data_IF_600149740911
#
_entry.id   IF_600149740911
#
_cell.length_a   1.000
_cell.length_b   1.000
_cell.length_c   1.000
_cell.angle_alpha   90.00
_cell.angle_beta   90.00
_cell.angle_gamma   90.00
#
_symmetry.space_group_name_H-M   'P 1'
#
loop_
_entity.id
_entity.type
_entity.pdbx_description
1 polymer ?
#
# COMPACT_ATOMS: atom_id res chain seq x y z
N UNK A 1 -45.37 21.08 21.50
CA UNK A 1 -44.16 20.30 21.76
C UNK A 1 -44.09 19.04 21.54
N UNK A 2 -43.34 19.45 20.24
CA UNK A 2 -42.48 18.21 19.68
C UNK A 2 -41.07 18.15 20.05
N UNK A 3 -40.81 17.00 20.57
CA UNK A 3 -39.94 16.40 21.23
C UNK A 3 -38.72 16.04 19.82
N UNK A 4 -38.02 16.59 19.45
CA UNK A 4 -37.01 16.41 18.38
C UNK A 4 -35.56 15.48 19.18
N UNK A 5 -36.20 14.20 19.26
CA UNK A 5 -34.85 13.48 19.26
C UNK A 5 -33.85 13.72 18.41
N UNK A 6 -32.66 14.49 19.12
CA UNK A 6 -31.49 14.63 18.41
C UNK A 6 -30.93 13.25 17.68
N UNK A 7 -30.78 12.57 17.05
CA UNK A 7 -30.10 11.53 16.34
C UNK A 7 -28.96 11.49 16.69
N UNK A 8 -28.20 10.28 17.59
CA UNK A 8 -26.92 10.42 18.30
C UNK A 8 -26.38 9.78 16.89
N UNK A 9 -25.27 10.65 16.39
CA UNK A 9 -24.57 10.44 15.30
C UNK A 9 -24.12 8.98 14.92
N UNK A 10 -24.25 8.04 14.17
CA UNK A 10 -23.92 6.94 14.23
C UNK A 10 -22.29 6.95 14.42
N UNK A 11 -21.40 5.86 15.23
CA UNK A 11 -20.21 5.68 15.81
C UNK A 11 -19.59 5.85 14.11
N UNK A 12 -19.87 5.06 12.82
CA UNK A 12 -19.36 5.17 11.99
C UNK A 12 -18.80 6.74 11.18
N UNK A 13 -19.64 7.47 11.78
CA UNK A 13 -18.69 8.99 11.39
C UNK A 13 -17.84 9.47 12.55
N UNK A 14 -17.21 8.36 13.44
CA UNK A 14 -16.51 9.08 14.41
C UNK A 14 -15.32 7.98 14.55
N UNK A 15 -15.24 7.42 13.46
CA UNK A 15 -14.27 5.98 12.93
C UNK A 15 -13.01 6.92 12.54
N UNK A 16 -11.91 7.38 12.79
CA UNK A 16 -10.58 7.59 12.06
C UNK A 16 -10.26 6.83 10.51
N UNK A 17 -10.28 7.88 9.98
CA UNK A 17 -10.10 7.63 8.56
C UNK A 17 -8.87 6.00 8.41
N UNK A 18 -9.34 5.25 7.80
CA UNK A 18 -8.16 3.91 7.54
C UNK A 18 -7.39 3.90 6.14
N UNK A 19 -7.19 5.31 5.92
CA UNK A 19 -6.23 5.28 4.57
C UNK A 19 -5.82 6.73 4.33
N UNK A 20 -4.90 6.35 3.58
CA UNK A 20 -3.70 7.98 3.17
C UNK A 20 -4.15 8.85 2.02
N UNK A 21 -4.39 9.92 1.96
CA UNK A 21 -4.11 10.47 1.09
C UNK A 21 -2.78 10.91 0.03
N UNK A 22 -2.87 11.33 -1.36
CA UNK A 22 -1.74 11.30 -1.79
C UNK A 22 -0.74 11.81 -1.12
N UNK A 23 -1.03 12.98 -0.84
CA UNK A 23 0.27 14.10 -0.34
C UNK A 23 0.77 13.31 1.37
N UNK A 24 0.29 12.82 2.05
CA UNK A 24 0.68 11.96 3.35
C UNK A 24 1.26 10.76 2.81
N UNK A 25 1.52 10.32 1.41
CA UNK A 25 2.05 8.93 1.12
C UNK A 25 3.13 9.84 0.21
N UNK A 26 3.08 10.43 -0.23
CA UNK A 26 4.22 11.49 -0.68
C UNK A 26 5.37 12.53 0.54
N UNK A 27 4.41 12.67 1.23
CA UNK A 27 5.35 12.57 2.55
C UNK A 27 6.04 12.02 3.65
N UNK A 28 5.51 10.61 3.51
CA UNK A 28 6.31 9.38 3.52
C UNK A 28 7.45 9.24 3.11
N UNK A 29 7.09 8.84 1.76
CA UNK A 29 8.16 8.62 0.44
C UNK A 29 9.15 9.89 0.70
N UNK A 30 9.12 11.07 0.99
CA UNK A 30 10.32 12.25 1.07
C UNK A 30 11.14 11.85 2.32
N UNK A 31 10.68 11.64 3.67
CA UNK A 31 10.97 11.16 4.60
C UNK A 31 12.30 9.99 4.72
N UNK A 32 11.15 8.73 3.62
CA UNK A 32 12.19 7.59 3.95
C UNK A 32 13.27 8.16 2.87
N UNK A 33 12.81 8.73 1.72
CA UNK A 33 14.41 9.22 1.03
C UNK A 33 15.31 9.56 1.64
N UNK A 34 15.12 10.67 2.52
CA UNK A 34 15.82 11.53 3.26
C UNK A 34 16.96 10.99 4.23
N UNK A 35 16.84 9.40 4.70
CA UNK A 35 17.37 8.88 5.38
C UNK A 35 19.15 8.90 4.58
N UNK A 36 19.91 8.52 5.92
CA UNK A 36 21.57 8.72 5.05
C UNK A 36 22.27 7.28 5.05
N UNK A 37 21.36 6.38 5.35
CA UNK A 37 21.81 4.86 4.45
C UNK A 37 21.29 4.69 3.22
N UNK A 38 21.86 4.73 2.24
CA UNK A 38 21.09 4.89 1.00
C UNK A 38 20.07 3.16 0.34
N UNK A 39 20.61 2.60 1.25
CA UNK A 39 19.96 1.12 1.35
C UNK A 39 18.58 0.91 1.99
N UNK A 40 18.70 2.31 3.48
CA UNK A 40 17.71 1.76 3.98
C UNK A 40 16.40 3.13 3.42
N UNK A 41 17.55 4.70 3.34
CA UNK A 41 16.55 5.01 2.10
C UNK A 41 15.40 4.03 0.84
N UNK A 42 16.17 3.32 -0.09
CA UNK A 42 16.07 2.92 -1.29
C UNK A 42 14.90 1.79 -0.60
N UNK A 43 15.05 0.74 0.39
CA UNK A 43 14.50 0.19 0.94
C UNK A 43 13.00 0.67 1.59
N UNK A 44 13.11 1.21 2.10
CA UNK A 44 11.65 2.00 2.81
C UNK A 44 10.94 2.84 2.03
N UNK A 45 11.16 3.52 0.98
CA UNK A 45 10.61 3.97 0.05
C UNK A 45 10.05 2.68 -0.50
N UNK A 46 10.59 2.13 -1.40
CA UNK A 46 10.09 0.79 -2.32
C UNK A 46 9.23 0.19 -1.31
N UNK A 47 9.38 0.02 -0.01
CA UNK A 47 8.35 -0.53 0.75
C UNK A 47 7.01 0.21 0.77
N UNK A 48 7.04 1.56 0.93
CA UNK A 48 6.07 2.10 0.79
C UNK A 48 5.15 2.27 -0.16
N UNK A 49 6.10 2.31 -1.19
CA UNK A 49 5.53 2.12 -2.86
C UNK A 49 4.69 1.26 -3.18
N UNK A 50 5.46 0.23 -3.17
CA UNK A 50 5.27 -1.72 -3.38
C UNK A 50 4.17 -1.60 -2.54
N UNK A 51 3.82 -1.63 -1.25
CA UNK A 51 2.58 -1.59 -0.77
C UNK A 51 1.41 -0.99 -1.05
N UNK A 52 1.58 0.67 -1.26
CA UNK A 52 0.19 1.48 -1.76
C UNK A 52 0.22 0.78 -3.45
N UNK A 53 0.81 0.66 -4.10
CA UNK A 53 0.55 1.17 -5.74
C UNK A 53 0.15 -0.88 -5.81
N UNK A 54 0.78 -1.68 -5.08
CA UNK A 54 0.27 -3.37 -5.60
C UNK A 54 -0.54 -3.89 -4.35
N UNK A 55 -1.22 -2.79 -3.28
CA UNK A 55 -1.83 -3.35 -2.41
C UNK A 55 -1.46 -4.16 -1.72
N UNK A 56 0.18 -4.57 -1.31
CA UNK A 56 0.75 -5.66 -0.58
C UNK A 56 0.26 -5.24 0.78
N UNK A 57 -0.17 -7.01 1.41
CA UNK A 57 -0.04 -7.40 2.67
C UNK A 57 1.31 -7.32 3.46
N UNK A 58 1.79 -6.81 4.38
CA UNK A 58 2.97 -6.63 5.17
C UNK A 58 3.30 -8.40 5.44
N UNK A 59 3.22 -9.62 5.42
CA UNK A 59 3.12 -10.90 5.40
C UNK A 59 3.64 -10.91 3.91
N UNK A 60 3.30 -10.82 2.90
CA UNK A 60 3.28 -10.28 1.44
C UNK A 60 4.58 -10.24 0.99
N UNK A 61 4.44 -8.76 1.86
CA UNK A 61 5.62 -7.61 1.07
C UNK A 61 7.00 -8.79 2.08
N UNK A 62 7.12 -8.93 3.11
CA UNK A 62 8.27 -9.42 3.61
C UNK A 62 8.32 -10.55 3.05
N UNK A 63 7.41 -11.06 2.71
CA UNK A 63 8.26 -12.72 1.82
C UNK A 63 8.22 -12.86 0.61
N UNK A 64 8.78 -11.40 0.20
CA UNK A 64 8.93 -11.10 -1.23
C UNK A 64 10.06 -11.44 -1.56
N UNK A 65 10.68 -12.38 -3.06
CA UNK A 65 11.90 -12.88 -3.27
C UNK A 65 12.28 -12.31 -4.84
N UNK A 66 13.49 -12.62 -4.89
CA UNK A 66 14.24 -11.71 -5.94
C UNK A 66 13.72 -12.52 -7.50
N UNK A 67 13.68 -13.88 -7.41
CA UNK A 67 12.68 -14.31 -8.46
C UNK A 67 11.57 -14.36 -8.83
N UNK A 68 10.75 -13.12 -7.82
CA UNK A 68 9.44 -12.68 -8.50
C UNK A 68 9.36 -11.69 -9.19
N UNK A 69 10.66 -10.78 -9.76
CA UNK A 69 10.57 -9.71 -9.81
C UNK A 69 11.17 -10.11 -11.04
N UNK A 70 10.86 -9.73 -11.94
CA UNK A 70 10.76 -9.61 -13.79
C UNK A 70 11.10 -8.47 -14.50
N UNK A 71 12.63 -7.99 -14.57
CA UNK A 71 12.65 -6.47 -14.69
C UNK A 71 12.50 -6.36 -15.39
N UNK A 72 13.19 -7.12 -17.17
CA UNK A 72 12.95 -7.02 -18.34
C UNK A 72 11.32 -6.35 -18.73
N UNK A 73 10.63 -7.61 -18.48
CA UNK A 73 8.86 -7.15 -18.83
C UNK A 73 7.96 -6.54 -17.34
N UNK A 74 8.74 -5.79 -16.81
CA UNK A 74 8.39 -4.64 -15.48
C UNK A 74 7.66 -5.40 -14.99
N UNK A 75 7.55 -6.65 -14.82
CA UNK A 75 6.74 -7.34 -13.84
C UNK A 75 6.85 -8.13 -12.13
N UNK A 76 6.19 -7.62 -11.53
CA UNK A 76 6.12 -8.41 -10.20
C UNK A 76 4.89 -9.52 -9.65
N UNK A 77 5.66 -10.46 -9.28
CA UNK A 77 4.84 -11.95 -9.02
C UNK A 77 4.27 -11.77 -7.88
N UNK A 78 3.14 -11.41 -7.28
CA UNK A 78 2.58 -11.62 -6.06
C UNK A 78 1.73 -12.78 -5.79
N UNK A 79 2.34 -13.31 -4.62
CA UNK A 79 1.93 -14.98 -4.32
C UNK A 79 0.86 -14.27 -3.20
N UNK A 80 -0.24 -13.90 -3.36
CA UNK A 80 -1.05 -13.83 -2.14
C UNK A 80 -1.54 -15.30 -1.16
N UNK A 81 -1.49 -15.05 -0.02
CA UNK A 81 -1.56 -16.02 0.99
C UNK A 81 -3.06 -16.30 1.50
N UNK A 82 -3.71 -17.40 1.69
CA UNK A 82 -4.79 -17.64 1.83
C UNK A 82 -6.20 -17.99 0.67
N UNK A 83 -5.82 -18.19 -0.02
CA UNK A 83 -6.47 -18.98 -1.43
C UNK A 83 -7.04 -17.19 -2.01
N UNK A 84 -6.06 -16.52 -1.52
CA UNK A 84 -6.60 -15.17 -2.78
C UNK A 84 -5.98 -15.53 -4.03
N UNK A 85 -6.43 -15.06 -5.30
CA UNK A 85 -5.76 -15.10 -6.37
C UNK A 85 -4.65 -14.48 -6.31
N UNK A 86 -3.55 -15.36 -6.97
CA UNK A 86 -1.83 -14.96 -7.00
C UNK A 86 -1.67 -14.33 -8.39
N UNK A 87 -1.27 -12.93 -9.00
CA UNK A 87 -1.06 -12.61 -10.60
C UNK A 87 0.26 -11.97 -10.50
N UNK A 88 0.75 -11.73 -11.83
CA UNK A 88 1.41 -10.65 -12.07
C UNK A 88 1.04 -9.33 -12.18
N UNK A 89 1.86 -8.27 -11.58
CA UNK A 89 1.13 -7.19 -11.60
C UNK A 89 2.64 -6.04 -12.33
N UNK A 90 2.11 -5.54 -13.31
CA UNK A 90 3.10 -4.49 -14.42
C UNK A 90 3.87 -3.58 -12.75
N UNK A 91 4.83 -3.18 -13.01
CA UNK A 91 5.53 -2.32 -12.36
C UNK A 91 5.97 -0.98 -13.90
N UNK A 92 6.20 0.15 -13.01
CA UNK A 92 6.30 1.19 -13.29
C UNK A 92 7.88 1.37 -13.48
N UNK A 93 7.84 2.34 -14.03
CA UNK A 93 9.82 1.97 -14.27
C UNK A 93 10.80 2.57 -13.12
N UNK A 94 9.83 3.82 -12.43
CA UNK A 94 10.37 3.93 -11.45
C UNK A 94 10.73 3.49 -10.09
N UNK A 95 9.49 2.28 -10.13
CA UNK A 95 9.72 0.57 -9.49
C UNK A 95 10.78 0.24 -9.83
N UNK A 96 11.09 -0.01 -11.11
CA UNK A 96 12.21 -0.65 -11.76
C UNK A 96 13.27 -0.22 -11.18
N UNK A 97 13.58 1.07 -11.41
CA UNK A 97 15.04 1.46 -11.22
C UNK A 97 15.11 1.82 -9.84
N UNK A 98 13.86 1.60 -8.54
CA UNK A 98 14.17 1.68 -6.99
C UNK A 98 14.74 -0.32 -6.83
N UNK A 99 13.72 -0.71 -7.07
CA UNK A 99 14.24 -2.73 -7.27
C UNK A 99 15.76 -2.96 -8.13
N UNK A 100 16.12 -2.59 -9.23
CA UNK A 100 17.37 -2.24 -9.44
C UNK A 100 18.29 -1.63 -8.14
N UNK A 101 18.02 -0.41 -7.49
CA UNK A 101 19.03 0.30 -6.60
C UNK A 101 18.99 -0.14 -5.70
N UNK A 102 17.84 -0.79 -5.06
CA UNK A 102 17.87 -1.61 -3.65
C UNK A 102 18.71 -2.86 -4.25
N UNK A 103 18.63 -3.78 -5.07
CA UNK A 103 19.42 -5.27 -5.27
C UNK A 103 21.23 -4.86 -4.88
N UNK A 104 21.49 -3.53 -5.89
CA UNK A 104 22.91 -2.78 -6.29
C UNK A 104 23.25 -2.82 -4.79
N UNK A 105 22.35 -2.07 -3.92
CA UNK A 105 22.96 -2.04 -2.77
C UNK A 105 22.71 -2.53 -1.43
N UNK A 106 22.37 -3.58 -1.52
CA UNK A 106 21.82 -4.58 -0.38
C UNK A 106 22.82 -4.87 0.29
N UNK A 107 22.94 -5.18 1.50
CA UNK A 107 24.29 -5.44 2.08
C UNK A 107 24.82 -6.89 2.05
N UNK A 108 23.96 -7.67 2.13
CA UNK A 108 23.90 -8.82 2.39
C UNK A 108 23.42 -9.59 1.07
N UNK A 109 23.92 -10.45 0.03
CA UNK A 109 23.00 -11.34 -0.83
C UNK A 109 22.42 -12.30 -0.34
N UNK A 110 20.99 -11.75 -0.51
CA UNK A 110 19.35 -12.81 -0.21
C UNK A 110 18.97 -12.86 -1.12
N UNK A 111 18.48 -14.35 -0.88
CA UNK A 111 17.07 -14.90 -1.94
C UNK A 111 15.72 -13.44 -1.51
N UNK A 112 15.89 -12.59 -0.26
CA UNK A 112 14.63 -12.13 0.06
C UNK A 112 14.79 -10.74 -0.23
N UNK A 113 13.69 -9.94 -1.02
CA UNK A 113 14.21 -8.73 -1.43
C UNK A 113 14.09 -7.48 -0.14
N UNK A 114 13.48 -8.12 0.73
CA UNK A 114 13.42 -7.19 2.07
C UNK A 114 14.10 -7.22 2.73
N UNK A 115 15.43 -6.98 3.47
CA UNK A 115 16.38 -7.57 3.89
C UNK A 115 16.60 -6.66 5.39
N UNK A 116 16.61 -6.77 6.47
CA UNK A 116 17.75 -5.63 7.39
C UNK A 116 19.18 -5.04 7.27
N UNK A 117 19.24 -3.98 7.30
CA UNK A 117 20.91 -3.59 7.85
C UNK A 117 21.53 -5.21 7.77
N UNK A 118 21.92 -5.68 8.49
CA UNK A 118 22.33 -6.81 8.89
C UNK A 118 22.17 -8.02 7.99
N UNK A 119 21.55 -8.05 7.01
CA UNK A 119 21.00 -8.88 5.57
C UNK A 119 20.43 -10.25 5.97
N UNK A 120 19.91 -10.22 7.07
CA UNK A 120 18.47 -10.94 7.50
C UNK A 120 17.30 -10.26 6.90
N UNK A 121 16.41 -11.26 6.93
CA UNK A 121 14.96 -11.09 6.03
C UNK A 121 14.46 -10.56 7.32
N UNK A 122 13.65 -9.24 6.49
CA UNK A 122 13.11 -8.34 7.11
C UNK A 122 11.87 -8.36 7.70
N UNK A 123 11.47 -8.69 9.17
CA UNK A 123 10.31 -9.28 9.29
C UNK A 123 9.09 -8.40 9.98
N UNK A 124 7.79 -8.95 10.07
CA UNK A 124 6.96 -8.06 9.95
C UNK A 124 6.88 -6.50 11.12
N UNK A 125 7.87 -7.09 12.03
CA UNK A 125 7.60 -6.06 13.64
C UNK A 125 8.81 -5.15 13.16
N UNK A 126 10.13 -5.41 11.99
CA UNK A 126 10.69 -4.95 11.49
C UNK A 126 10.45 -3.38 10.47
N UNK A 127 9.62 -3.96 9.86
CA UNK A 127 9.05 -2.95 8.75
C UNK A 127 8.11 -2.28 9.62
N UNK A 128 6.97 -2.56 10.56
CA UNK A 128 5.71 -1.60 11.03
C UNK A 128 6.69 -0.96 11.92
N UNK A 129 8.14 -1.46 12.54
CA UNK A 129 8.90 0.02 13.21
C UNK A 129 9.57 0.92 12.14
N UNK A 130 9.80 0.31 11.67
CA UNK A 130 10.80 1.37 10.49
C UNK A 130 9.29 2.16 9.78
N UNK A 131 8.35 1.83 9.45
CA UNK A 131 7.31 2.57 8.66
C UNK A 131 6.68 3.38 10.50
N UNK A 132 6.21 3.39 11.39
CA UNK A 132 6.12 4.26 12.40
C UNK A 132 7.02 5.11 12.59
N UNK A 133 8.47 5.11 12.18
CA UNK A 133 8.99 6.58 12.52
C UNK A 133 9.34 7.24 11.59
N UNK A 134 8.95 6.59 10.41
CA UNK A 134 8.70 7.33 9.28
C UNK A 134 7.36 8.12 9.05
N UNK A 135 6.54 7.37 9.73
CA UNK A 135 4.66 8.36 9.66
C UNK A 135 4.94 9.34 10.71
N UNK A 136 5.58 9.19 11.93
CA UNK A 136 6.08 10.27 12.84
C UNK A 136 7.08 11.37 12.42
N UNK A 137 7.91 11.00 11.58
CA UNK A 137 9.11 12.36 10.78
C UNK A 137 8.22 12.99 10.19
N UNK A 138 7.50 12.66 9.20
CA UNK A 138 6.29 12.51 8.21
C UNK A 138 5.29 13.49 8.88
N UNK A 139 5.34 13.71 10.27
CA UNK A 139 4.25 14.55 11.04
C UNK A 139 2.64 14.05 10.47
N UNK A 140 2.19 12.95 10.54
CA UNK A 140 1.07 12.26 9.97
C UNK A 140 -0.17 12.63 11.50
N UNK A 141 -1.24 13.32 11.36
CA UNK A 141 -1.95 13.02 12.16
C UNK A 141 -3.12 12.30 12.29
N UNK A 142 -2.95 11.12 11.90
CA UNK A 142 -3.51 10.15 11.58
C UNK A 142 -2.46 8.83 12.74
N UNK A 143 -3.42 7.91 13.51
CA UNK A 143 -2.56 6.67 13.56
C UNK A 143 -2.00 6.10 12.58
N UNK A 144 -0.62 5.79 12.23
CA UNK A 144 -0.76 5.12 11.01
C UNK A 144 -0.32 3.59 10.96
N UNK A 145 -0.85 2.62 10.48
CA UNK A 145 -0.22 1.17 10.19
C UNK A 145 -0.20 0.85 8.72
N UNK A 146 0.23 -0.15 8.53
CA UNK A 146 0.84 -1.04 7.16
C UNK A 146 -0.31 -0.74 6.08
N UNK A 147 -1.29 -1.35 7.14
CA UNK A 147 -2.50 -2.21 5.81
C UNK A 147 -3.56 -0.99 5.41
N UNK A 148 -3.05 0.70 6.06
CA UNK A 148 -3.81 1.71 5.34
C UNK A 148 -3.04 2.39 3.79
N UNK A 149 -1.38 1.77 3.76
CA UNK A 149 -1.45 1.65 2.30
C UNK A 149 -2.04 1.30 1.37
N UNK A 150 -2.31 -0.41 1.59
CA UNK A 150 -3.37 -0.94 0.97
C UNK A 150 -4.80 -0.52 0.41
N UNK A 151 -5.40 -0.18 2.04
CA UNK A 151 -7.03 0.87 1.63
C UNK A 151 -6.49 1.83 0.51
N UNK A 152 -5.49 2.65 0.89
CA UNK A 152 -5.25 4.06 -0.18
C UNK A 152 -5.25 3.49 -1.59
N UNK A 153 -4.29 2.38 -2.09
CA UNK A 153 -4.50 1.50 -2.78
C UNK A 153 -5.73 1.17 -3.78
N UNK A 154 -6.76 0.38 -2.83
CA UNK A 154 -7.69 0.41 -3.10
C UNK A 154 -8.79 2.04 -3.57
N UNK A 155 -8.83 2.52 -2.58
CA UNK A 155 -9.31 4.18 -2.77
C UNK A 155 -9.23 4.62 -4.51
N UNK A 156 -6.95 4.50 -4.00
CA UNK A 156 -6.61 5.35 -5.75
C UNK A 156 -7.29 4.39 -6.79
N UNK A 157 -7.63 3.05 -6.77
CA UNK A 157 -8.06 2.78 -7.74
C UNK A 157 -9.70 2.88 -7.94
N UNK A 158 -10.86 2.74 -7.05
CA UNK A 158 -11.87 3.87 -6.98
C UNK A 158 -12.00 4.87 -7.71
N UNK A 159 -11.34 5.71 -7.27
CA UNK A 159 -10.97 7.23 -7.56
C UNK A 159 -11.09 7.15 -9.47
N UNK A 160 -10.08 6.37 -9.72
CA UNK A 160 -9.48 5.93 -11.46
C UNK A 160 -10.92 5.25 -12.12
N UNK A 161 -12.06 5.23 -11.46
CA UNK A 161 -13.02 4.52 -12.30
C UNK A 161 -13.03 2.98 -12.41
N UNK A 162 -11.84 2.76 -11.85
CA UNK A 162 -11.59 1.19 -11.39
C UNK A 162 -13.17 0.03 -11.16
N UNK A 163 -13.80 -0.65 -11.63
CA UNK A 163 -14.92 -1.48 -10.99
C UNK A 163 -14.34 -2.06 -9.96
N UNK A 164 -15.25 -2.74 -8.88
CA UNK A 164 -14.99 -3.16 -7.70
C UNK A 164 -14.09 -4.73 -8.19
N UNK A 165 -15.10 -5.26 -9.29
CA UNK A 165 -13.83 -6.40 -9.06
C UNK A 165 -13.11 -6.74 -9.72
N UNK A 166 -12.60 -5.33 -10.74
CA UNK A 166 -11.16 -5.65 -11.15
C UNK A 166 -10.45 -4.88 -9.69
N UNK A 167 -10.99 -4.39 -8.58
CA UNK A 167 -10.58 -3.68 -7.48
C UNK A 167 -9.90 -5.05 -6.31
N UNK A 168 -11.27 -6.06 -6.05
CA UNK A 168 -11.64 -6.80 -5.40
C UNK A 168 -9.73 -7.91 -6.38
N UNK A 169 -9.89 -8.37 -7.51
CA UNK A 169 -8.84 -9.07 -7.92
C UNK A 169 -7.47 -8.57 -8.06
N UNK A 170 -7.62 -7.24 -8.36
CA UNK A 170 -5.93 -6.82 -8.06
C UNK A 170 -5.78 -6.74 -6.42
N UNK A 171 -6.79 -6.30 -6.04
CA UNK A 171 -5.85 -7.08 -4.43
C UNK A 171 -6.25 -8.09 -3.62
N UNK A 172 -6.52 -9.09 -4.38
CA UNK A 172 -6.91 -9.98 -3.87
C UNK A 172 -7.31 -10.39 -2.69
N UNK A 173 -8.99 -10.15 -2.59
CA UNK A 173 -10.13 -10.08 -1.51
C UNK A 173 -10.85 -11.07 -1.89
N UNK A 174 -10.82 -12.24 -1.53
CA UNK A 174 -11.33 -13.67 -1.10
C UNK A 174 -13.16 -13.04 -0.94
N UNK A 175 -13.74 -11.76 -0.29
CA UNK A 175 -14.55 -11.37 -0.71
C UNK A 175 -14.89 -10.36 -0.99
N UNK A 176 -16.00 -10.16 -1.99
CA UNK A 176 -16.11 -8.93 -2.67
C UNK A 176 -16.78 -7.44 -1.22
N UNK A 177 -17.38 -8.07 -0.29
CA UNK A 177 -17.35 -7.17 0.63
C UNK A 177 -16.27 -6.60 1.82
N UNK A 178 -15.21 -6.82 1.09
CA UNK A 178 -13.87 -6.24 1.44
C UNK A 178 -13.50 -5.11 0.77
N UNK A 179 -14.09 -4.85 -0.38
CA UNK A 179 -13.62 -4.17 -1.67
C UNK A 179 -15.22 -3.32 -1.88
N UNK A 180 -16.06 -3.83 -1.86
CA UNK A 180 -17.34 -2.64 -1.85
C UNK A 180 -17.18 -1.42 -1.22
N UNK A 181 -16.58 -1.23 -0.18
CA UNK A 181 -16.67 -0.10 0.91
C UNK A 181 -15.28 0.81 0.04
N UNK A 182 -14.71 0.49 -0.93
CA UNK A 182 -13.89 1.58 -1.93
C UNK A 182 -14.62 2.39 -2.61
N UNK A 183 -15.30 1.58 -3.05
CA UNK A 183 -16.34 1.82 -4.54
C UNK A 183 -17.49 2.80 -4.02
N UNK A 184 -18.02 2.38 -2.85
CA UNK A 184 -19.20 2.94 -2.16
C UNK A 184 -19.48 4.32 -1.61
N UNK A 185 -18.37 4.89 -1.50
CA UNK A 185 -17.60 5.72 -0.86
C UNK A 185 -17.47 7.14 -2.02
N UNK A 186 -16.95 6.84 -3.73
CA UNK A 186 -17.26 7.60 -4.14
C UNK A 186 -18.36 8.55 -5.07
N UNK A 187 -18.14 9.81 -5.07
CA UNK A 187 -19.58 10.38 -5.77
C UNK A 187 -19.35 10.63 -6.98
N UNK A 188 -17.60 10.75 -7.43
CA UNK A 188 -17.37 10.41 -8.80
C UNK A 188 -18.29 9.46 -9.60
N UNK A 189 -18.82 8.28 -9.22
CA UNK A 189 -19.22 7.34 -9.63
C UNK A 189 -20.81 7.73 -10.37
N UNK A 190 -21.21 8.38 -10.04
CA UNK A 190 -22.74 8.91 -10.37
C UNK A 190 -22.85 10.15 -11.36
N UNK A 191 -21.61 11.37 -11.30
CA UNK A 191 -21.43 11.94 -12.48
C UNK A 191 -21.24 11.52 -13.64
N UNK A 192 -20.91 11.06 -14.27
CA UNK A 192 -20.78 10.40 -15.87
C UNK A 192 -21.94 9.74 -16.22
N UNK A 193 -22.99 9.60 -15.21
CA UNK A 193 -24.33 8.39 -15.64
C UNK A 193 -25.69 9.00 -16.39
N UNK A 194 -25.29 10.10 -16.77
CA UNK A 194 -26.27 10.80 -17.29
C UNK A 194 -25.67 11.92 -18.54
N UNK A 195 -24.49 11.76 -18.38
CA UNK A 195 -23.48 12.50 -19.53
C UNK A 195 -23.32 11.23 -21.20
N UNK A 196 -24.23 11.31 -22.25
CA UNK A 196 -24.42 11.02 -23.29
C UNK A 196 -23.11 11.55 -24.15
#
# INVERSE_FOLDING_TARGET
MVNCRGGRATNNSLRDREYLVESEITRLITVAKGNKDIFLATRNHLIILLSYRHGLRISELTGLKWNQIELEEAGIHINRLKGSNSGVHPMRGDECRLVSKLRKNQPVKSPWMFTSASGLILTRDGVTKALATIAQTAKLEIKFHHHMLRHSCGYALAAKGCDTRLIQEYLGHRSIEHTVGYTALDPGRFESLWEK
#
